data_IF_284639677044
#
_entry.id   IF_284639677044
#
_cell.length_a   1.000
_cell.length_b   1.000
_cell.length_c   1.000
_cell.angle_alpha   90.00
_cell.angle_beta   90.00
_cell.angle_gamma   90.00
#
_symmetry.space_group_name_H-M   'P 1'
#
loop_
_entity.id
_entity.type
_entity.pdbx_description
1 polymer ?
#
# COMPACT_ATOMS: atom_id res chain seq x y z
N UNK A 1 21.74 19.92 10.49
CA UNK A 1 21.38 20.91 10.75
C UNK A 1 19.52 20.17 10.50
N UNK A 2 19.66 19.25 9.72
CA UNK A 2 17.91 18.78 9.62
C UNK A 2 17.52 18.33 10.64
N UNK A 3 18.61 17.63 11.42
CA UNK A 3 17.99 16.41 12.63
C UNK A 3 17.62 17.54 13.68
N UNK A 4 18.06 18.66 13.58
CA UNK A 4 17.62 19.84 14.31
C UNK A 4 16.41 20.74 14.30
N UNK A 5 15.99 20.63 13.15
CA UNK A 5 14.60 20.97 12.56
C UNK A 5 13.92 19.81 12.35
N UNK A 6 13.60 18.40 12.71
CA UNK A 6 12.99 17.59 12.69
C UNK A 6 12.86 17.16 14.72
N UNK A 7 13.87 17.17 15.26
CA UNK A 7 13.93 17.28 16.74
C UNK A 7 12.77 17.86 17.53
N UNK A 8 12.92 19.45 17.44
CA UNK A 8 11.30 19.66 18.38
C UNK A 8 9.89 18.91 17.66
N UNK A 9 9.27 18.26 16.52
CA UNK A 9 8.09 18.05 16.08
C UNK A 9 8.11 16.81 16.35
N UNK A 10 9.41 15.60 15.73
CA UNK A 10 9.26 14.39 16.11
C UNK A 10 9.32 14.08 17.53
N UNK A 11 9.88 14.97 18.56
CA UNK A 11 9.65 14.94 19.94
C UNK A 11 8.07 15.24 20.54
N UNK A 12 7.42 15.83 19.86
CA UNK A 12 5.90 16.30 19.95
C UNK A 12 4.79 15.51 19.58
N UNK A 13 5.41 15.32 18.49
CA UNK A 13 4.15 14.49 17.75
C UNK A 13 4.53 12.81 16.78
N UNK A 14 5.60 12.43 17.73
CA UNK A 14 6.35 10.94 17.24
C UNK A 14 6.37 11.05 15.17
N UNK A 15 6.21 12.44 14.32
CA UNK A 15 6.75 12.66 13.45
C UNK A 15 7.61 13.79 12.64
N UNK A 16 8.26 13.65 12.10
CA UNK A 16 9.21 14.53 11.61
C UNK A 16 8.73 15.78 10.67
N UNK A 17 9.22 16.63 10.47
CA UNK A 17 8.43 18.37 9.92
C UNK A 17 9.10 17.53 8.78
N UNK A 18 10.07 17.16 8.15
CA UNK A 18 10.33 17.44 6.77
C UNK A 18 11.35 15.81 6.87
N UNK A 19 10.74 14.53 5.72
CA UNK A 19 11.18 13.69 5.56
C UNK A 19 10.59 12.64 5.01
N UNK A 20 10.66 11.95 4.37
CA UNK A 20 10.00 10.39 3.58
C UNK A 20 9.56 9.62 4.88
N UNK A 21 8.30 8.79 4.35
CA UNK A 21 8.24 7.42 5.12
C UNK A 21 8.84 6.82 4.65
N UNK A 22 8.89 5.62 5.54
CA UNK A 22 9.56 4.26 5.38
C UNK A 22 8.41 3.34 4.82
N UNK A 23 9.10 2.50 3.84
CA UNK A 23 8.44 1.92 3.13
C UNK A 23 8.09 0.44 4.03
N UNK A 24 6.94 -0.08 3.90
CA UNK A 24 6.51 -1.27 4.11
C UNK A 24 7.81 -2.59 4.25
N UNK A 25 7.10 -3.44 4.87
CA UNK A 25 8.32 -4.73 4.57
C UNK A 25 8.03 -5.54 3.45
N UNK A 26 8.50 -6.14 2.85
CA UNK A 26 8.23 -7.06 1.61
C UNK A 26 7.21 -7.94 2.26
N UNK A 27 6.35 -9.08 1.56
CA UNK A 27 6.15 -10.24 2.23
C UNK A 27 5.47 -10.20 3.15
N UNK A 28 5.17 -8.80 4.27
CA UNK A 28 4.50 -9.21 5.44
C UNK A 28 3.13 -8.15 5.26
N UNK A 29 2.68 -7.38 4.27
CA UNK A 29 1.58 -6.66 4.24
C UNK A 29 1.93 -5.62 5.10
N UNK A 30 2.97 -5.05 5.82
CA UNK A 30 3.44 -3.70 6.36
C UNK A 30 2.88 -2.96 5.68
N UNK A 31 2.30 -2.00 6.56
CA UNK A 31 2.15 -0.41 5.69
C UNK A 31 3.42 0.23 5.77
N UNK A 32 3.67 1.07 4.48
CA UNK A 32 3.92 2.12 4.57
C UNK A 32 4.10 3.70 5.68
N UNK A 33 5.06 3.93 6.34
CA UNK A 33 4.94 5.19 7.29
C UNK A 33 4.54 6.59 6.54
N UNK A 34 3.74 7.27 6.84
CA UNK A 34 3.70 8.62 6.25
C UNK A 34 4.90 9.55 6.32
N UNK A 35 4.81 10.53 5.43
CA UNK A 35 5.97 11.56 5.08
C UNK A 35 5.98 12.60 6.14
N UNK A 36 6.74 13.49 5.84
CA UNK A 36 6.96 14.58 7.14
C UNK A 36 6.16 15.36 7.03
N UNK A 37 5.71 16.13 8.10
CA UNK A 37 4.39 17.16 8.25
C UNK A 37 4.51 17.76 6.97
N UNK A 38 5.36 19.08 6.67
CA UNK A 38 5.63 19.84 5.84
C UNK A 38 5.83 19.27 4.46
N UNK A 39 7.21 18.84 4.63
CA UNK A 39 7.40 18.49 3.48
C UNK A 39 7.94 16.47 3.28
N UNK A 40 7.73 15.55 2.61
CA UNK A 40 7.99 14.27 2.31
C UNK A 40 6.83 13.64 1.91
N UNK A 41 7.33 12.77 1.02
CA UNK A 41 6.62 11.48 0.37
C UNK A 41 6.32 10.44 1.30
N UNK A 42 4.84 9.99 1.34
CA UNK A 42 4.90 8.57 2.31
C UNK A 42 5.66 7.28 1.71
N UNK A 43 5.68 6.22 2.56
CA UNK A 43 6.36 5.29 2.31
C UNK A 43 5.48 4.33 1.52
N UNK A 44 5.94 3.40 0.81
CA UNK A 44 4.88 2.75 0.26
C UNK A 44 4.56 1.03 0.90
N UNK A 45 3.52 0.79 0.85
CA UNK A 45 3.37 -0.44 1.83
C UNK A 45 3.69 -1.58 1.14
N UNK A 46 4.16 -2.64 1.97
CA UNK A 46 4.63 -4.12 1.50
C UNK A 46 3.98 -4.73 1.00
N UNK A 47 4.51 -6.00 0.11
CA UNK A 47 3.67 -6.86 -0.33
C UNK A 47 3.17 -7.63 0.64
N UNK A 48 2.08 -8.19 0.44
CA UNK A 48 1.06 -9.40 1.69
C UNK A 48 2.12 -10.46 1.10
N UNK A 49 2.17 -11.59 2.52
CA UNK A 49 2.39 -12.77 1.94
C UNK A 49 1.23 -13.89 0.81
N UNK A 50 1.46 -14.72 1.06
CA UNK A 50 0.66 -15.56 0.31
C UNK A 50 -0.65 -15.49 1.20
N UNK A 51 -1.75 -15.42 -0.07
CA UNK A 51 -3.25 -15.24 0.35
C UNK A 51 -3.32 -13.50 0.99
N UNK A 52 -2.74 -13.17 1.90
CA UNK A 52 -2.04 -11.77 3.07
C UNK A 52 -3.17 -10.99 1.83
N UNK A 53 -2.94 -9.49 2.38
CA UNK A 53 -3.20 -8.32 1.66
C UNK A 53 -1.91 -8.07 1.61
N UNK A 54 -1.87 -6.87 0.56
CA UNK A 54 -0.84 -5.83 0.62
C UNK A 54 -1.16 -4.79 1.51
N UNK A 55 -0.24 -4.06 2.15
CA UNK A 55 -0.29 -3.05 2.92
C UNK A 55 -0.58 -1.31 2.42
N UNK A 56 -0.99 -0.77 3.26
CA UNK A 56 -1.54 0.87 2.28
C UNK A 56 -0.58 1.26 2.50
N UNK A 57 0.36 2.37 1.17
CA UNK A 57 0.84 3.63 1.23
C UNK A 57 0.41 4.69 2.47
N UNK A 58 1.87 5.05 2.86
CA UNK A 58 1.78 6.07 3.68
C UNK A 58 1.09 7.48 3.31
N UNK A 59 0.72 7.89 4.34
CA UNK A 59 0.05 9.38 3.80
C UNK A 59 1.67 10.68 3.27
N UNK A 60 1.39 11.47 2.56
CA UNK A 60 2.46 12.92 2.19
C UNK A 60 2.43 13.69 3.40
N UNK A 61 3.13 14.77 3.26
CA UNK A 61 3.13 15.93 4.26
C UNK A 61 2.32 16.78 3.32
N UNK A 62 1.99 18.10 3.78
CA UNK A 62 1.86 19.35 3.25
C UNK A 62 1.84 19.22 1.37
N UNK A 63 3.04 18.93 1.24
CA UNK A 63 4.31 18.96 0.05
C UNK A 63 4.84 17.53 -0.17
N UNK A 64 4.55 16.00 -1.04
CA UNK A 64 4.66 15.15 -1.40
C UNK A 64 3.89 14.57 -2.00
N UNK A 65 4.25 13.28 -2.62
CA UNK A 65 3.36 12.22 -3.10
C UNK A 65 2.86 11.07 -2.10
N UNK A 66 1.74 10.55 -1.38
CA UNK A 66 1.29 9.75 -1.18
C UNK A 66 2.14 8.20 -1.43
N UNK A 67 2.58 7.19 -1.24
CA UNK A 67 3.24 6.13 -0.85
C UNK A 67 2.37 5.25 -1.67
N UNK A 68 2.64 4.51 -2.98
CA UNK A 68 1.89 3.43 -3.57
C UNK A 68 1.39 1.88 -2.28
N UNK A 69 0.12 1.67 -2.36
CA UNK A 69 -0.08 0.16 -1.72
C UNK A 69 0.50 -0.60 -2.59
N UNK A 70 1.42 -1.87 -1.60
CA UNK A 70 1.66 -3.22 -1.36
C UNK A 70 0.05 -4.10 -2.53
N UNK A 71 1.23 -4.96 -2.97
CA UNK A 71 0.66 -5.75 -4.04
C UNK A 71 -0.40 -6.63 -2.66
N UNK A 72 -0.96 -7.43 -3.34
CA UNK A 72 -1.71 -8.39 -2.18
C UNK A 72 -0.82 -9.56 -2.64
N UNK A 73 -0.88 -10.89 -1.70
CA UNK A 73 -0.35 -12.04 -2.14
C UNK A 73 -0.86 -12.85 -2.89
N UNK A 74 -0.15 -13.73 -3.95
CA UNK A 74 -0.99 -14.82 -4.28
C UNK A 74 -1.65 -15.76 -3.84
N UNK A 75 -2.31 -16.15 -3.96
CA UNK A 75 -3.55 -17.58 -2.85
C UNK A 75 -2.04 -18.82 -2.98
N UNK A 76 -2.71 -19.72 -1.88
CA UNK A 76 -2.42 -21.03 -1.79
C UNK A 76 -1.98 -21.80 -2.93
N UNK A 77 -0.50 -22.75 -3.03
CA UNK A 77 -0.36 -23.22 -4.31
C UNK A 77 -1.76 -24.42 -4.77
N UNK A 78 -2.23 -24.92 -3.68
CA UNK A 78 -3.75 -25.69 -4.46
C UNK A 78 -4.84 -25.31 -4.22
N UNK A 79 -4.83 -24.52 -3.14
CA UNK A 79 -6.27 -24.05 -2.66
C UNK A 79 -5.64 -22.68 -1.98
N UNK A 80 -6.55 -21.14 -2.42
CA UNK A 80 -6.24 -20.08 -1.56
C UNK A 80 -6.86 -19.33 -2.38
N UNK A 81 -7.29 -17.79 -2.32
CA UNK A 81 -7.70 -16.81 -2.63
C UNK A 81 -6.36 -15.49 -2.73
N UNK A 82 -6.46 -15.11 -3.95
CA UNK A 82 -4.98 -13.93 -3.57
C UNK A 82 -5.54 -13.03 -2.37
N UNK A 83 -4.77 -12.63 -1.87
CA UNK A 83 -4.61 -11.29 -0.85
C UNK A 83 -4.77 -10.07 -1.69
N UNK A 84 -6.09 -9.61 -1.35
CA UNK A 84 -6.26 -7.36 -1.83
C UNK A 84 -5.11 -6.55 -1.92
N UNK A 85 -5.01 -6.32 -2.44
CA UNK A 85 -4.29 -5.13 -3.09
C UNK A 85 -4.36 -4.10 -1.46
N UNK A 86 -3.28 -2.97 -1.72
CA UNK A 86 -3.23 -2.32 -0.37
C UNK A 86 -3.83 -0.91 -0.68
N UNK A 87 -4.25 0.12 -0.28
CA UNK A 87 -4.47 0.86 -0.76
C UNK A 87 -3.79 2.02 -0.96
N UNK A 88 -3.80 3.31 -1.69
CA UNK A 88 -2.62 4.07 -2.23
C UNK A 88 -2.84 5.39 -0.79
N UNK A 89 -1.41 5.98 -0.79
CA UNK A 89 -1.97 6.49 0.52
C UNK A 89 -2.52 8.08 -0.15
N UNK A 90 -2.90 8.65 1.11
CA UNK A 90 -3.06 10.12 0.58
C UNK A 90 -1.79 11.13 -0.22
N UNK A 91 -2.63 12.01 -1.03
CA UNK A 91 -1.11 12.58 -1.41
C UNK A 91 -0.77 11.97 -3.18
N UNK A 92 -2.04 11.45 -4.16
CA UNK A 92 -1.83 10.79 -5.34
C UNK A 92 -1.02 9.24 -4.93
N UNK A 93 -0.76 8.54 -3.98
CA UNK A 93 -0.37 7.16 -3.91
C UNK A 93 -1.21 6.17 -4.83
N UNK A 94 -0.55 5.35 -5.39
CA UNK A 94 -1.77 4.91 -6.53
C UNK A 94 -2.21 3.38 -5.23
N UNK A 95 -2.87 3.05 -5.86
CA UNK A 95 -3.44 1.37 -5.20
C UNK A 95 -2.66 0.15 -5.55
N UNK A 96 -2.54 -0.52 -5.00
CA UNK A 96 -1.32 -2.00 -5.08
C UNK A 96 -2.74 -2.78 -5.84
N UNK A 97 -2.03 -3.72 -6.43
CA UNK A 97 -2.67 -4.63 -7.79
C UNK A 97 -3.29 -5.48 -6.49
N UNK A 98 -4.33 -6.56 -6.57
CA UNK A 98 -4.91 -8.01 -5.80
C UNK A 98 -4.04 -9.12 -6.27
N UNK A 99 -3.58 -9.95 -5.35
CA UNK A 99 -3.00 -10.95 -5.56
C UNK A 99 -3.91 -11.94 -6.86
N UNK A 100 -3.16 -12.79 -7.53
CA UNK A 100 -3.97 -13.94 -8.11
C UNK A 100 -4.01 -15.23 -7.63
N UNK A 101 -4.99 -15.96 -7.52
CA UNK A 101 -4.99 -17.21 -7.27
C UNK A 101 -4.24 -18.33 -8.00
N UNK A 102 -3.81 -19.44 -7.62
CA UNK A 102 -3.19 -20.15 -8.51
C UNK A 102 -3.64 -21.04 -9.16
N UNK A 103 -4.51 -22.24 -8.39
CA UNK A 103 -5.22 -22.98 -9.07
C UNK A 103 -6.71 -23.15 -8.57
N UNK A 104 -6.99 -23.34 -7.32
CA UNK A 104 -8.95 -23.24 -6.38
C UNK A 104 -8.67 -21.96 -5.89
N UNK A 105 -9.17 -21.18 -6.71
CA UNK A 105 -9.58 -19.76 -5.43
C UNK A 105 -9.74 -18.45 -6.10
N UNK A 106 -10.24 -17.77 -5.54
CA UNK A 106 -10.62 -16.23 -6.29
C UNK A 106 -9.33 -14.65 -6.57
N UNK A 107 -9.19 -14.33 -7.10
CA UNK A 107 -8.27 -13.42 -7.43
C UNK A 107 -8.48 -12.61 -5.98
N UNK A 108 -7.56 -11.53 -4.95
CA UNK A 108 -7.81 -10.59 -4.57
C UNK A 108 -8.69 -9.39 -5.10
N UNK A 109 -8.90 -8.82 -4.71
CA UNK A 109 -9.44 -7.08 -5.45
C UNK A 109 -8.05 -6.25 -5.20
N UNK A 110 -7.75 -4.80 -6.43
CA UNK A 110 -7.06 -3.89 -6.21
C UNK A 110 -7.53 -3.38 -4.63
N UNK A 111 -5.93 -2.84 -4.78
CA UNK A 111 -6.18 -1.39 -3.61
C UNK A 111 -6.82 -0.16 -4.20
N UNK A 112 -7.60 0.82 -3.22
CA UNK A 112 -8.11 2.11 -4.00
C UNK A 112 -6.68 2.86 -4.19
N UNK A 113 -7.26 3.85 -5.15
CA UNK A 113 -6.61 5.24 -4.93
C UNK A 113 -6.14 5.91 -3.60
N UNK A 114 -5.22 6.35 -3.67
CA UNK A 114 -4.99 8.03 -2.12
C UNK A 114 -5.86 9.01 -2.76
N UNK A 115 -6.22 9.68 -2.20
CA UNK A 115 -6.87 11.17 -2.63
C UNK A 115 -6.12 12.25 -2.74
N UNK A 116 -5.88 13.20 -3.61
CA UNK A 116 -7.37 13.51 -4.35
C UNK A 116 -7.27 12.86 -5.83
N UNK A 117 -6.14 12.43 -6.43
CA UNK A 117 -5.97 11.87 -7.72
C UNK A 117 -5.24 10.59 -8.46
N UNK A 118 -5.30 9.57 -6.90
CA UNK A 118 -4.59 8.15 -7.22
C UNK A 118 -5.42 7.18 -7.74
N UNK A 119 -4.69 6.11 -8.56
CA UNK A 119 -5.11 5.38 -9.07
C UNK A 119 -5.55 4.16 -8.91
N UNK A 120 -6.81 3.13 -8.89
CA UNK A 120 -6.69 2.07 -8.23
C UNK A 120 -5.56 1.55 -9.07
N UNK A 121 -5.38 0.03 -8.18
CA UNK A 121 -4.98 -1.20 -8.23
C UNK A 121 -5.93 -1.86 -9.01
N UNK A 122 -5.03 -2.66 -10.00
CA UNK A 122 -5.92 -3.79 -11.16
C UNK A 122 -6.08 -5.03 -10.15
N UNK A 123 -7.20 -5.74 -10.26
CA UNK A 123 -7.80 -6.88 -9.65
C UNK A 123 -6.78 -7.81 -9.75
N UNK A 124 -6.59 -8.98 -9.03
CA UNK A 124 -6.44 -9.96 -9.85
C UNK A 124 -6.55 -11.23 -9.88
N UNK A 125 -6.42 -12.37 -11.00
CA UNK A 125 -6.92 -13.10 -11.45
C UNK A 125 -7.30 -14.30 -10.88
N UNK A 126 -8.40 -14.79 -10.67
CA UNK A 126 -8.97 -16.04 -10.21
C UNK A 126 -8.13 -17.49 -11.14
N UNK A 127 -8.43 -18.65 -10.00
CA UNK A 127 -7.93 -20.12 -10.65
C UNK A 127 -9.10 -20.78 -11.18
N UNK A 128 -9.24 -22.01 -11.61
CA UNK A 128 -9.91 -22.30 -12.54
C UNK A 128 -11.21 -21.98 -12.29
N UNK A 129 -11.94 -22.46 -10.76
CA UNK A 129 -13.31 -22.15 -10.61
C UNK A 129 -13.62 -21.12 -9.64
N UNK A 130 -12.11 -19.97 -9.54
CA UNK A 130 -12.42 -19.10 -9.26
C UNK A 130 -12.95 -17.48 -9.74
N UNK A 131 -12.98 -16.84 -9.30
CA UNK A 131 -13.46 -15.57 -10.13
C UNK A 131 -12.59 -14.41 -9.72
N UNK A 132 -12.14 -13.52 -10.57
CA UNK A 132 -11.33 -12.73 -10.78
C UNK A 132 -11.40 -11.19 -9.96
N UNK A 133 -10.67 -10.62 -9.26
CA UNK A 133 -10.76 -9.35 -8.21
C UNK A 133 -11.37 -8.46 -9.03
N UNK A 134 -11.66 -7.49 -8.59
CA UNK A 134 -11.83 -6.47 -9.14
C UNK A 134 -11.35 -5.50 -8.85
N UNK A 135 -11.02 -4.00 -9.70
CA UNK A 135 -10.09 -3.17 -9.40
C UNK A 135 -10.26 -2.15 -8.71
N UNK A 136 -9.33 -1.77 -7.90
CA UNK A 136 -9.55 -0.76 -7.29
C UNK A 136 -10.16 0.77 -7.43
N UNK A 137 -11.03 1.60 -6.68
CA UNK A 137 -11.49 2.91 -7.42
C UNK A 137 -10.39 3.71 -6.98
N UNK A 138 -10.15 5.03 -7.69
CA UNK A 138 -9.39 6.51 -8.01
C UNK A 138 -9.57 6.83 -6.55
#
# INVERSE_FOLDING_TARGET
MLAAVNAPPLALTGRSLIGNGANGSPGTGADGTPGGWLLGNGGAGGSGAAGMPGGAGGAAGLLGSGGAGGAGGAGGQLLGNGGGGGEGGAGDGGGGPGGNAVLIGAGGNGGNGGTPSGSGGTGGTGGLVGQDGFDGLP
#
